data_IF_065706262551
#
_entry.id   IF_065706262551
#
_cell.length_a   1.000
_cell.length_b   1.000
_cell.length_c   1.000
_cell.angle_alpha   90.00
_cell.angle_beta   90.00
_cell.angle_gamma   90.00
#
_symmetry.space_group_name_H-M   'P 1'
#
loop_
_entity.id
_entity.type
_entity.pdbx_description
1 polymer ?
#
# COMPACT_ATOMS: atom_id res chain seq x y z
N UNK A 1 -68.16 36.59 35.14
CA UNK A 1 -67.76 37.19 35.96
C UNK A 1 -66.26 37.63 35.67
N UNK A 2 -66.40 39.26 35.57
CA UNK A 2 -65.01 39.91 35.55
C UNK A 2 -64.33 40.00 37.00
N UNK A 3 -62.47 39.69 36.19
CA UNK A 3 -62.16 40.50 37.58
C UNK A 3 -60.73 40.71 36.63
N UNK A 4 -60.40 42.44 36.93
CA UNK A 4 -59.49 42.54 36.47
C UNK A 4 -58.28 43.49 38.16
N UNK A 5 -57.13 43.29 37.46
CA UNK A 5 -56.24 44.08 38.29
C UNK A 5 -54.82 43.08 38.84
N UNK A 6 -53.91 43.47 38.63
CA UNK A 6 -52.83 44.11 38.50
C UNK A 6 -51.98 44.63 39.43
N UNK A 7 -50.56 44.61 38.86
CA UNK A 7 -49.65 45.09 40.18
C UNK A 7 -48.16 45.04 39.62
N UNK A 8 -47.54 45.93 39.10
CA UNK A 8 -46.16 46.53 38.85
C UNK A 8 -44.97 45.46 39.64
N UNK A 9 -43.99 45.24 38.36
CA UNK A 9 -43.01 45.58 39.25
C UNK A 9 -41.45 44.67 38.57
N UNK A 10 -40.54 45.00 38.03
CA UNK A 10 -38.80 44.73 38.84
C UNK A 10 -38.33 44.02 37.44
N UNK A 11 -36.88 44.59 36.45
CA UNK A 11 -36.66 43.97 35.51
C UNK A 11 -35.20 42.55 35.68
N UNK A 12 -34.90 42.23 34.86
CA UNK A 12 -33.85 41.50 35.00
C UNK A 12 -34.01 40.30 34.14
N UNK A 13 -32.69 40.83 32.72
CA UNK A 13 -32.34 39.99 31.74
C UNK A 13 -32.90 39.01 31.13
N UNK A 14 -33.43 39.37 29.65
CA UNK A 14 -33.62 38.06 29.51
C UNK A 14 -32.15 36.67 28.83
N UNK A 15 -32.15 36.07 29.28
CA UNK A 15 -31.45 35.05 28.35
C UNK A 15 -31.93 33.92 27.28
N UNK A 16 -31.42 34.31 26.16
CA UNK A 16 -31.73 33.74 24.91
C UNK A 16 -30.90 32.41 24.63
N UNK A 17 -32.64 31.36 24.63
CA UNK A 17 -32.38 30.01 24.80
C UNK A 17 -31.22 29.73 23.43
N UNK A 18 -29.99 29.68 23.91
CA UNK A 18 -29.73 28.83 22.71
C UNK A 18 -29.31 27.02 22.82
N UNK A 19 -30.55 26.57 21.73
CA UNK A 19 -30.23 24.78 21.68
C UNK A 19 -29.60 24.71 20.98
N UNK A 20 -28.06 24.60 21.14
CA UNK A 20 -26.83 23.87 20.18
C UNK A 20 -27.57 22.59 19.79
N UNK A 21 -28.03 23.10 18.80
CA UNK A 21 -27.78 21.60 17.82
C UNK A 21 -26.21 21.03 17.46
N UNK A 22 -26.08 20.00 18.44
CA UNK A 22 -24.89 19.65 18.24
C UNK A 22 -24.63 19.12 16.46
N UNK A 23 -23.73 19.87 15.45
CA UNK A 23 -23.03 19.51 14.77
C UNK A 23 -22.78 17.92 14.70
N UNK A 24 -23.18 17.36 14.25
CA UNK A 24 -22.59 16.18 13.54
C UNK A 24 -21.34 16.38 13.34
N UNK A 25 -20.44 16.04 14.18
CA UNK A 25 -18.94 15.53 13.81
C UNK A 25 -18.45 14.86 12.38
N UNK A 26 -18.40 16.07 11.13
CA UNK A 26 -18.15 15.38 9.96
C UNK A 26 -16.77 14.21 10.38
N UNK A 27 -17.25 12.80 10.31
CA UNK A 27 -15.78 11.88 10.23
C UNK A 27 -14.98 11.97 9.41
N UNK A 28 -13.59 12.87 9.56
CA UNK A 28 -12.42 12.80 8.69
C UNK A 28 -12.39 11.47 8.02
N UNK A 29 -12.48 11.97 6.69
CA UNK A 29 -12.68 10.79 5.80
C UNK A 29 -10.95 10.27 5.31
N UNK A 30 -11.37 9.10 5.68
CA UNK A 30 -9.91 8.32 5.74
C UNK A 30 -8.88 8.48 4.89
N UNK A 31 -7.84 8.96 4.88
CA UNK A 31 -6.77 9.46 3.84
C UNK A 31 -6.45 8.26 2.49
N UNK A 32 -7.20 8.35 1.88
CA UNK A 32 -6.56 7.69 0.27
C UNK A 32 -5.14 7.62 0.15
N UNK A 33 -4.37 7.04 -0.21
CA UNK A 33 -2.60 7.34 -0.91
C UNK A 33 -2.72 6.45 -2.09
N UNK A 34 -1.68 7.67 -2.63
CA UNK A 34 -1.64 7.67 -4.51
C UNK A 34 -0.31 6.56 -4.14
N UNK A 35 -0.44 5.96 -5.28
CA UNK A 35 0.59 4.98 -5.39
C UNK A 35 2.25 5.34 -5.06
N UNK A 36 2.43 6.46 -5.75
CA UNK A 36 3.44 7.56 -5.26
C UNK A 36 4.17 7.31 -3.74
N UNK A 37 2.68 7.64 -3.41
CA UNK A 37 2.91 7.98 -1.82
C UNK A 37 3.04 6.31 -0.90
N UNK A 38 2.17 5.39 -1.54
CA UNK A 38 2.17 3.83 -0.78
C UNK A 38 3.80 3.62 -1.10
N UNK A 39 4.75 4.12 -2.55
CA UNK A 39 6.21 3.80 -2.74
C UNK A 39 6.94 4.57 -1.64
N UNK A 40 6.87 6.06 -1.35
CA UNK A 40 7.32 6.43 -0.31
C UNK A 40 7.39 5.58 1.10
N UNK A 41 6.39 5.29 1.46
CA UNK A 41 5.99 4.66 2.47
C UNK A 41 6.90 3.51 2.67
N UNK A 42 7.25 2.56 1.99
CA UNK A 42 7.88 1.48 1.80
C UNK A 42 9.11 1.41 1.50
N UNK A 43 9.76 3.17 0.90
CA UNK A 43 10.83 2.98 0.46
C UNK A 43 12.35 2.57 1.76
N UNK A 44 12.88 2.40 1.32
CA UNK A 44 14.68 2.27 2.36
C UNK A 44 14.48 1.55 3.36
N UNK A 45 13.40 0.97 3.76
CA UNK A 45 13.34 0.04 4.79
C UNK A 45 14.28 -1.33 4.64
N UNK A 46 14.92 -1.61 5.16
CA UNK A 46 15.86 -2.86 5.64
C UNK A 46 14.94 -4.03 6.57
N UNK A 47 15.59 -5.16 6.08
CA UNK A 47 14.83 -6.93 6.79
C UNK A 47 16.09 -6.66 7.79
N UNK A 48 15.71 -7.82 8.99
CA UNK A 48 16.51 -7.91 10.33
C UNK A 48 17.64 -8.23 9.80
N UNK A 49 17.93 -8.85 8.67
CA UNK A 49 19.59 -9.41 8.09
C UNK A 49 20.33 -8.33 7.59
N UNK A 50 19.35 -7.12 7.37
CA UNK A 50 19.98 -5.36 7.07
C UNK A 50 20.02 -5.71 5.35
N UNK A 51 19.26 -6.49 4.42
CA UNK A 51 18.90 -6.18 3.45
C UNK A 51 17.87 -5.15 2.89
N UNK A 52 18.31 -4.86 2.06
CA UNK A 52 17.11 -3.69 1.62
C UNK A 52 16.03 -4.33 0.66
N UNK A 53 15.06 -4.06 1.43
CA UNK A 53 13.70 -4.28 0.42
C UNK A 53 14.18 -3.17 -0.36
N UNK A 54 13.89 -4.06 -1.77
CA UNK A 54 13.89 -3.16 -2.81
C UNK A 54 12.65 -2.90 -3.78
N UNK A 55 12.00 -1.70 -3.76
CA UNK A 55 11.03 -1.25 -4.29
C UNK A 55 10.81 -1.93 -6.09
N UNK A 56 10.05 -2.95 -6.23
CA UNK A 56 9.55 -2.67 -7.46
C UNK A 56 9.42 -1.61 -8.45
N UNK A 57 9.38 -1.63 -10.03
CA UNK A 57 8.73 -0.63 -10.66
C UNK A 57 7.12 -0.62 -10.20
N UNK A 58 6.63 0.74 -10.90
CA UNK A 58 5.32 0.33 -11.28
C UNK A 58 4.84 -0.48 -12.19
N UNK A 59 5.53 -0.51 -13.53
CA UNK A 59 5.61 -1.50 -14.53
C UNK A 59 5.84 -2.56 -14.19
N UNK A 60 6.26 -3.22 -13.25
CA UNK A 60 6.72 -4.47 -12.37
C UNK A 60 5.26 -5.01 -11.59
N UNK A 61 4.95 -4.03 -10.42
CA UNK A 61 3.88 -4.21 -9.75
C UNK A 61 2.90 -4.64 -10.73
N UNK A 62 2.25 -3.58 -11.88
CA UNK A 62 1.34 -4.29 -13.05
C UNK A 62 1.15 -5.46 -13.59
N UNK A 63 2.75 -5.89 -14.00
CA UNK A 63 2.83 -6.95 -14.82
C UNK A 63 2.72 -7.97 -13.60
N UNK A 64 3.28 -8.01 -12.60
CA UNK A 64 3.29 -8.89 -11.50
C UNK A 64 1.23 -9.35 -11.22
N UNK A 65 0.72 -8.01 -11.05
CA UNK A 65 -0.40 -8.41 -10.41
C UNK A 65 -1.81 -8.83 -11.92
N UNK A 66 -0.83 -8.59 -13.28
CA UNK A 66 -2.22 -9.02 -13.82
C UNK A 66 -1.45 -10.86 -14.53
N UNK A 67 -0.68 -11.03 -14.34
CA UNK A 67 -0.15 -12.61 -14.06
C UNK A 67 -0.56 -13.12 -12.96
N UNK A 68 -0.59 -12.73 -12.05
CA UNK A 68 -1.35 -13.30 -10.55
C UNK A 68 -2.75 -13.22 -10.80
N UNK A 69 -3.45 -12.63 -11.62
CA UNK A 69 -4.65 -12.51 -11.85
C UNK A 69 -5.42 -13.61 -12.41
N UNK A 70 -4.60 -13.56 -13.95
CA UNK A 70 -4.42 -14.60 -14.65
C UNK A 70 -4.15 -16.31 -14.43
N UNK A 71 -3.19 -16.29 -12.94
CA UNK A 71 -3.03 -17.56 -12.53
C UNK A 71 -3.99 -17.85 -11.63
N UNK A 72 -4.40 -16.90 -10.57
CA UNK A 72 -5.85 -17.35 -9.64
C UNK A 72 -7.06 -17.91 -10.91
N UNK A 73 -7.30 -17.04 -12.24
CA UNK A 73 -8.27 -17.13 -12.68
C UNK A 73 -8.33 -18.78 -13.10
N UNK A 74 -7.37 -19.50 -13.03
CA UNK A 74 -7.39 -21.07 -13.35
C UNK A 74 -7.14 -21.60 -12.16
N UNK A 75 -6.93 -21.13 -10.99
CA UNK A 75 -7.09 -21.77 -9.50
C UNK A 75 -8.61 -21.82 -9.36
N UNK A 76 -8.16 -23.31 -8.67
CA UNK A 76 -9.71 -23.79 -7.80
C UNK A 76 -8.79 -23.86 -6.15
N UNK A 77 -9.74 -22.87 -5.34
CA UNK A 77 -9.64 -23.17 -3.86
C UNK A 77 -11.00 -24.21 -3.52
N UNK A 78 -10.81 -24.67 -2.82
CA UNK A 78 -12.15 -25.63 -2.12
C UNK A 78 -11.60 -25.80 -0.82
N UNK A 79 -12.02 -25.54 0.47
CA UNK A 79 -13.35 -24.66 -0.30
C UNK A 79 -13.22 -23.02 -0.69
N UNK A 80 -14.36 -22.75 -1.78
CA UNK A 80 -14.24 -21.45 -2.75
C UNK A 80 -14.17 -20.07 -1.56
N UNK A 81 -14.57 -20.15 -0.97
CA UNK A 81 -14.29 -18.95 0.45
C UNK A 81 -13.73 -19.02 0.96
N UNK A 82 -12.73 -19.68 0.61
CA UNK A 82 -10.90 -19.63 1.21
C UNK A 82 -10.06 -19.28 -0.10
N UNK A 83 -10.65 -18.41 -0.91
CA UNK A 83 -9.95 -17.85 -2.23
C UNK A 83 -9.06 -16.81 -1.44
N UNK A 84 -9.70 -16.04 -0.81
CA UNK A 84 -9.22 -14.97 -0.35
C UNK A 84 -7.93 -15.19 0.64
N UNK A 85 -8.44 -16.15 1.57
CA UNK A 85 -7.02 -16.79 2.28
C UNK A 85 -6.15 -16.63 1.71
N UNK A 86 -6.45 -17.64 0.29
CA UNK A 86 -5.18 -18.06 -0.31
C UNK A 86 -4.46 -17.40 -1.02
N UNK A 87 -5.04 -16.54 -1.42
CA UNK A 87 -4.48 -15.20 -2.16
C UNK A 87 -4.33 -14.20 -1.16
N UNK A 88 -4.18 -14.09 0.14
CA UNK A 88 -3.60 -12.93 0.94
C UNK A 88 -1.90 -13.14 1.22
N UNK A 89 -1.53 -11.44 0.82
CA UNK A 89 -0.85 -11.47 0.66
C UNK A 89 0.12 -11.39 -0.80
N UNK A 90 -0.79 -11.52 -2.18
CA UNK A 90 0.03 -11.60 -2.99
C UNK A 90 -1.10 -11.04 -3.72
N UNK A 91 -2.46 -10.80 -3.23
CA UNK A 91 -3.43 -10.02 -4.15
C UNK A 91 -4.44 -9.48 -3.59
N UNK A 92 -4.16 -9.17 -2.15
CA UNK A 92 -4.72 -8.10 -1.36
C UNK A 92 -5.46 -6.84 -1.81
N UNK A 93 -5.46 -6.95 -3.31
CA UNK A 93 -6.34 -5.39 -3.77
C UNK A 93 -7.66 -5.15 -2.74
N UNK A 94 -7.75 -3.85 -2.05
CA UNK A 94 -8.55 -3.08 -1.81
C UNK A 94 -8.76 -2.78 -3.21
N UNK A 95 -10.52 -3.52 -3.35
CA UNK A 95 -10.74 -3.11 -5.17
C UNK A 95 -10.64 -1.44 -5.83
N UNK A 96 -10.22 -1.76 -6.58
CA UNK A 96 -10.25 -0.30 -7.66
C UNK A 96 -8.77 0.48 -6.57
N UNK A 97 -7.88 0.05 -5.98
CA UNK A 97 -6.62 0.68 -4.76
C UNK A 97 -5.61 0.25 -5.94
N UNK A 98 -4.68 1.83 -5.52
CA UNK A 98 -3.29 1.60 -5.87
C UNK A 98 -2.58 0.89 -5.08
N UNK A 99 -1.06 0.21 -5.05
CA UNK A 99 -0.28 -0.45 -4.86
C UNK A 99 1.16 -0.65 -4.76
N UNK A 100 2.25 -0.71 -4.13
CA UNK A 100 3.23 -0.42 -3.67
C UNK A 100 4.01 -1.66 -3.35
N UNK A 101 4.83 -2.45 -3.62
CA UNK A 101 5.84 -3.87 -3.07
C UNK A 101 7.41 -3.70 -3.47
N UNK A 102 8.02 -4.33 -2.56
CA UNK A 102 8.85 -3.99 -1.76
C UNK A 102 9.11 -5.31 -1.88
N UNK A 103 10.60 -6.08 -1.88
CA UNK A 103 11.13 -7.39 -1.46
C UNK A 103 12.27 -7.49 -0.94
N UNK A 104 12.66 -8.09 -0.05
CA UNK A 104 13.70 -8.82 0.18
C UNK A 104 14.23 -10.17 -0.30
N UNK A 105 16.03 -10.27 -0.89
CA UNK A 105 15.72 -11.23 -1.41
C UNK A 105 17.24 -11.59 -0.79
N UNK A 106 16.61 -12.50 0.02
CA UNK A 106 17.51 -13.87 1.49
C UNK A 106 17.19 -15.08 1.19
N UNK A 107 17.68 -15.96 2.14
CA UNK A 107 17.58 -16.92 1.86
C UNK A 107 16.26 -17.53 2.86
N UNK A 108 15.54 -16.50 3.47
CA UNK A 108 14.26 -16.25 4.08
C UNK A 108 13.72 -15.14 3.29
N UNK A 109 12.86 -15.21 1.87
CA UNK A 109 12.82 -14.28 1.05
C UNK A 109 11.70 -13.77 2.01
N UNK A 110 11.43 -12.22 1.49
CA UNK A 110 10.54 -11.24 2.29
C UNK A 110 9.62 -10.53 1.22
N UNK A 111 8.11 -10.01 1.58
CA UNK A 111 8.18 -8.73 1.09
C UNK A 111 7.41 -8.09 1.74
N UNK A 112 6.84 -6.81 1.84
CA UNK A 112 6.37 -6.21 2.15
C UNK A 112 5.46 -4.81 0.80
N UNK A 113 4.46 -5.26 1.43
CA UNK A 113 3.30 -4.20 0.34
C UNK A 113 2.43 -3.08 1.34
N UNK A 114 2.11 -2.13 0.25
CA UNK A 114 1.12 -1.40 0.79
C UNK A 114 0.36 -0.67 0.25
N UNK A 115 -1.26 -0.60 0.36
CA UNK A 115 -2.22 -0.64 -0.71
C UNK A 115 -3.02 0.46 -0.15
N UNK A 116 -3.52 1.17 -0.71
CA UNK A 116 -4.86 1.91 -0.48
C UNK A 116 -6.38 1.98 -1.96
N UNK A 117 -7.25 2.10 -1.81
CA UNK A 117 -8.65 2.25 -1.96
C UNK A 117 -8.97 3.18 -2.25
N UNK A 118 -9.27 3.76 -3.24
CA UNK A 118 -10.34 5.21 -3.57
C UNK A 118 -11.42 4.42 -3.64
N UNK A 119 -11.93 3.17 -4.02
CA UNK A 119 -13.69 3.16 -3.94
C UNK A 119 -13.24 1.83 -2.84
N UNK A 120 -14.73 0.93 -2.97
CA UNK A 120 -15.01 0.01 -2.11
C UNK A 120 -15.12 0.22 -0.21
N UNK A 121 -14.77 -0.82 0.00
CA UNK A 121 -14.75 -0.74 1.70
C UNK A 121 -13.36 -0.36 2.19
N UNK A 122 -13.04 0.43 3.35
CA UNK A 122 -11.99 0.84 3.92
C UNK A 122 -11.07 -0.66 4.13
N UNK A 123 -9.69 -0.43 4.56
CA UNK A 123 -8.86 -1.71 5.24
C UNK A 123 -9.14 -2.87 6.14
N UNK A 124 -9.59 -1.95 7.09
CA UNK A 124 -10.11 -2.16 7.89
C UNK A 124 -11.02 -2.99 7.89
N UNK A 125 -12.38 -2.67 7.13
CA UNK A 125 -13.44 -3.93 6.60
C UNK A 125 -12.30 -5.04 6.16
N UNK A 126 -11.89 -4.64 4.81
CA UNK A 126 -11.41 -6.05 4.10
C UNK A 126 -10.93 -6.47 5.15
N UNK A 127 -10.03 -6.35 5.99
CA UNK A 127 -9.03 -7.08 6.72
C UNK A 127 -9.91 -7.78 7.74
N UNK A 128 -11.14 -7.35 8.41
CA UNK A 128 -11.92 -7.76 9.36
C UNK A 128 -12.73 -8.99 7.87
N UNK A 129 -13.13 -8.83 7.47
CA UNK A 129 -13.96 -9.85 6.16
C UNK A 129 -12.92 -11.09 5.76
N UNK A 130 -12.06 -10.90 6.19
CA UNK A 130 -10.82 -12.00 6.12
C UNK A 130 -10.77 -12.66 7.01
N UNK A 131 -10.57 -11.76 8.11
CA UNK A 131 -9.74 -12.75 9.11
C UNK A 131 -11.25 -12.99 9.92
N UNK A 132 -12.36 -13.24 9.46
CA UNK A 132 -13.59 -13.39 9.74
C UNK A 132 -13.92 -15.11 9.49
N UNK A 133 -12.88 -15.04 8.11
CA UNK A 133 -13.28 -16.62 7.63
C UNK A 133 -12.23 -17.54 7.70
N UNK A 134 -11.27 -17.08 8.87
CA UNK A 134 -9.92 -17.71 9.26
C UNK A 134 -10.43 -19.51 9.72
N UNK A 135 -11.26 -19.30 10.55
CA UNK A 135 -11.58 -20.33 11.30
C UNK A 135 -12.22 -21.34 10.36
N UNK A 136 -12.76 -21.12 9.37
CA UNK A 136 -13.54 -21.93 8.28
C UNK A 136 -12.14 -22.17 6.79
N UNK A 137 -11.60 -21.61 7.18
CA UNK A 137 -9.88 -21.71 6.02
C UNK A 137 -8.41 -22.17 6.61
N UNK A 138 -8.69 -22.68 8.30
CA UNK A 138 -7.73 -23.54 8.86
C UNK A 138 -6.84 -24.20 7.53
N UNK A 139 -7.79 -24.91 6.85
CA UNK A 139 -7.17 -26.19 5.92
C UNK A 139 -8.19 -26.18 4.85
N UNK A 140 -7.09 -26.05 3.67
CA UNK A 140 -7.90 -25.92 2.38
C UNK A 140 -6.88 -26.57 1.51
N UNK A 141 -7.49 -26.65 -0.07
CA UNK A 141 -6.93 -27.12 -1.03
C UNK A 141 -6.85 -26.05 -2.43
N UNK A 142 -5.74 -26.21 -2.87
CA UNK A 142 -5.74 -25.31 -3.72
C UNK A 142 -5.09 -26.31 -4.88
N UNK A 143 -5.74 -26.02 -6.11
CA UNK A 143 -4.95 -26.90 -7.17
C UNK A 143 -4.73 -25.32 -8.62
N UNK A 144 -3.90 -25.77 -9.07
CA UNK A 144 -2.88 -24.66 -9.86
C UNK A 144 -2.48 -25.65 -11.08
N UNK A 145 -2.13 -24.77 -12.23
CA UNK A 145 -1.63 -25.87 -13.14
C UNK A 145 -1.89 -27.22 -13.11
N UNK A 146 -2.42 -28.01 -12.85
CA UNK A 146 -2.53 -29.47 -12.97
C UNK A 146 -2.22 -29.37 -11.37
N UNK A 147 -1.95 -28.97 -10.42
CA UNK A 147 -1.04 -29.47 -9.30
C UNK A 147 -2.33 -29.12 -8.24
N UNK A 148 -2.44 -30.34 -7.62
CA UNK A 148 -3.13 -30.18 -6.24
C UNK A 148 -2.05 -29.93 -4.82
N UNK A 149 -2.22 -29.16 -4.01
CA UNK A 149 -1.69 -29.19 -2.49
C UNK A 149 -2.58 -28.69 -1.87
N UNK A 150 -2.19 -29.10 -0.44
CA UNK A 150 -2.71 -28.84 0.28
C UNK A 150 -2.30 -27.94 1.59
N UNK A 151 -3.25 -26.76 2.06
CA UNK A 151 -2.66 -25.44 3.15
C UNK A 151 -3.43 -25.56 4.18
N UNK A 152 -2.56 -25.47 5.40
CA UNK A 152 -3.40 -25.55 6.19
C UNK A 152 -2.67 -23.98 7.01
N UNK A 153 -3.37 -23.57 7.28
CA UNK A 153 -3.28 -21.94 8.15
C UNK A 153 -3.56 -21.64 9.24
N UNK A 154 -3.00 -21.34 10.33
CA UNK A 154 -3.37 -20.61 11.63
C UNK A 154 -3.36 -19.49 11.93
N UNK A 155 -4.07 -18.51 12.20
CA UNK A 155 -3.77 -17.67 13.01
C UNK A 155 -2.65 -17.39 14.08
N UNK A 156 -2.19 -16.20 14.19
CA UNK A 156 -0.61 -16.44 15.33
C UNK A 156 -1.11 -15.02 15.71
N UNK A 157 -0.84 -14.66 17.26
CA UNK A 157 -1.14 -13.47 17.68
C UNK A 157 -0.29 -12.67 16.90
N UNK A 158 -0.80 -11.43 16.56
CA UNK A 158 0.55 -10.41 15.91
C UNK A 158 -0.11 -8.80 16.61
N UNK A 159 0.56 -7.82 17.06
CA UNK A 159 0.44 -6.75 17.33
C UNK A 159 1.09 -5.49 16.76
N UNK A 160 0.80 -4.64 15.91
CA UNK A 160 0.15 -3.35 15.39
C UNK A 160 0.39 -2.20 15.88
N UNK A 161 0.43 -0.87 15.45
CA UNK A 161 0.48 0.97 15.86
C UNK A 161 -1.31 0.41 14.91
N UNK A 162 -1.71 -0.13 14.11
CA UNK A 162 -2.77 -0.18 12.95
C UNK A 162 -4.22 -0.53 13.99
N UNK A 163 -4.96 0.16 13.30
CA UNK A 163 -6.64 0.14 14.15
C UNK A 163 -6.90 -1.68 14.20
N UNK A 164 -6.23 -2.22 13.23
CA UNK A 164 -6.43 -3.67 12.85
C UNK A 164 -5.73 -4.72 12.51
N UNK A 165 -5.54 -5.45 13.30
CA UNK A 165 -3.77 -6.35 12.73
C UNK A 165 -4.49 -8.21 12.93
N UNK A 166 -3.84 -8.59 11.65
CA UNK A 166 -4.21 -9.61 11.43
C UNK A 166 -3.30 -10.57 11.15
N UNK A 167 -2.72 -12.03 11.78
CA UNK A 167 -1.62 -12.38 10.92
C UNK A 167 -2.23 -13.93 10.76
N UNK A 168 -1.26 -15.03 10.17
CA UNK A 168 -1.51 -16.24 9.99
C UNK A 168 0.09 -16.61 9.55
N UNK A 169 0.00 -17.95 10.22
CA UNK A 169 0.83 -18.97 9.50
C UNK A 169 0.83 -19.67 8.76
N UNK A 170 0.88 -19.76 7.24
CA UNK A 170 0.48 -21.15 6.56
C UNK A 170 1.52 -21.83 6.50
N UNK A 171 1.57 -23.00 5.88
CA UNK A 171 1.98 -24.59 5.49
C UNK A 171 1.53 -24.88 4.82
N UNK A 172 2.54 -25.50 3.60
CA UNK A 172 1.91 -25.77 1.94
C UNK A 172 2.17 -27.60 2.64
N UNK A 173 1.64 -28.38 1.96
CA UNK A 173 1.84 -29.69 2.08
C UNK A 173 3.18 -30.26 0.95
N UNK A 174 4.25 -30.77 1.15
CA UNK A 174 5.16 -31.36 -0.07
C UNK A 174 6.35 -31.29 0.79
N UNK A 175 7.57 -31.88 -0.02
CA UNK A 175 8.44 -32.55 0.66
C UNK A 175 9.46 -31.35 1.86
N UNK A 176 9.08 -30.30 1.01
CA UNK A 176 9.99 -29.12 1.96
C UNK A 176 9.21 -28.09 3.75
N UNK A 177 8.00 -28.61 3.27
CA UNK A 177 6.88 -28.25 4.56
C UNK A 177 6.82 -26.34 4.74
N UNK A 178 7.34 -25.61 3.26
CA UNK A 178 6.98 -24.47 3.21
C UNK A 178 6.62 -23.54 3.86
N UNK A 179 6.61 -23.05 5.02
CA UNK A 179 5.80 -22.34 5.96
C UNK A 179 6.21 -20.66 5.13
N UNK A 180 4.75 -19.87 5.31
CA UNK A 180 4.68 -18.20 4.88
C UNK A 180 3.64 -18.20 6.54
N UNK A 181 4.46 -16.96 6.80
CA UNK A 181 4.07 -15.89 7.69
C UNK A 181 3.74 -14.49 7.17
N UNK A 182 2.50 -14.09 7.34
CA UNK A 182 1.95 -13.27 7.11
C UNK A 182 2.12 -12.31 8.15
N UNK A 183 1.96 -10.83 8.28
CA UNK A 183 1.18 -9.94 9.23
C UNK A 183 0.71 -8.89 8.18
N UNK A 184 -0.31 -8.55 8.56
CA UNK A 184 -1.60 -7.99 7.90
C UNK A 184 -1.92 -6.59 8.87
N UNK A 185 -2.19 -5.10 8.44
CA UNK A 185 -1.70 -4.25 9.36
C UNK A 185 -3.12 -3.22 8.05
N UNK A 186 -4.00 -2.31 9.22
CA UNK A 186 -5.20 -1.66 8.71
C UNK A 186 -5.20 -0.94 9.52
N UNK A 187 -5.27 0.73 8.30
CA UNK A 187 -5.35 1.82 8.99
C UNK A 187 -6.08 2.62 8.07
N UNK A 188 -7.59 3.19 8.74
CA UNK A 188 -8.54 3.66 7.60
C UNK A 188 -8.81 3.26 6.39
N UNK A 189 -7.73 3.43 4.96
CA UNK A 189 -8.14 3.02 4.22
C UNK A 189 -6.11 2.33 3.55
N UNK A 190 -5.57 2.61 4.49
CA UNK A 190 -4.38 2.22 4.14
C UNK A 190 -4.19 0.68 4.73
N UNK A 191 -4.03 -0.27 4.10
CA UNK A 191 -3.46 -1.80 4.18
C UNK A 191 -2.05 -2.38 4.31
N UNK A 192 -1.06 -2.25 5.10
CA UNK A 192 -0.05 -2.85 5.04
C UNK A 192 0.35 -4.09 5.28
N UNK A 193 1.19 -5.12 4.34
CA UNK A 193 0.95 -6.75 4.13
C UNK A 193 2.81 -6.84 4.39
N UNK A 194 2.88 -7.68 5.25
CA UNK A 194 4.36 -7.58 5.41
C UNK A 194 4.17 -9.21 4.96
N UNK A 195 5.07 -10.16 4.87
CA UNK A 195 5.35 -11.87 4.76
C UNK A 195 6.80 -11.42 4.75
N UNK A 196 6.89 -13.45 4.89
CA UNK A 196 8.09 -13.76 5.23
C UNK A 196 8.11 -15.38 5.18
N UNK A 197 8.70 -15.99 3.88
CA UNK A 197 8.46 -17.52 4.13
C UNK A 197 9.51 -18.13 4.74
N UNK A 198 9.75 -19.62 4.96
CA UNK A 198 10.83 -20.25 5.09
C UNK A 198 10.49 -21.38 6.14
N UNK A 199 11.49 -22.36 6.43
CA UNK A 199 11.00 -23.75 7.02
C UNK A 199 10.99 -23.47 8.43
N UNK A 200 11.39 -22.36 8.84
CA UNK A 200 11.67 -22.73 10.40
C UNK A 200 11.33 -21.01 10.92
N UNK A 201 10.19 -20.60 11.09
CA UNK A 201 9.00 -19.17 10.97
C UNK A 201 8.64 -19.23 12.22
N UNK A 202 8.88 -18.36 13.86
CA UNK A 202 8.51 -18.31 15.12
C UNK A 202 8.47 -16.90 15.16
N UNK A 203 8.17 -16.89 16.67
CA UNK A 203 7.77 -15.63 16.99
C UNK A 203 9.15 -14.15 16.83
N UNK A 204 10.22 -14.63 16.71
CA UNK A 204 11.30 -13.22 16.18
C UNK A 204 10.84 -12.75 14.54
N UNK A 205 10.70 -13.61 13.91
CA UNK A 205 9.86 -13.50 12.64
C UNK A 205 8.94 -12.67 12.68
N UNK A 206 7.73 -13.42 13.34
CA UNK A 206 6.38 -12.17 13.77
C UNK A 206 6.84 -10.76 13.87
N UNK A 207 8.15 -10.97 15.14
CA UNK A 207 8.34 -9.55 15.35
C UNK A 207 8.29 -8.32 14.24
N UNK A 208 9.55 -9.23 13.95
CA UNK A 208 9.73 -8.46 12.41
C UNK A 208 8.93 -7.99 11.24
N UNK A 209 8.26 -8.52 11.16
CA UNK A 209 6.85 -8.07 10.27
C UNK A 209 6.63 -7.06 10.89
N UNK A 210 5.76 -7.18 12.38
CA UNK A 210 5.37 -5.85 13.24
C UNK A 210 5.79 -4.98 13.06
N UNK A 211 7.53 -5.03 13.25
CA UNK A 211 8.38 -3.96 13.21
C UNK A 211 8.46 -3.20 11.89
N UNK A 212 8.41 -3.70 11.26
CA UNK A 212 8.04 -3.61 9.80
C UNK A 212 6.94 -2.58 9.01
N UNK A 213 5.54 -3.53 9.57
CA UNK A 213 5.10 -2.43 9.17
C UNK A 213 4.70 -1.30 10.34
N UNK A 214 4.97 -0.98 11.79
CA UNK A 214 4.93 -0.02 12.05
C UNK A 214 5.70 0.82 11.96
N UNK A 215 6.74 0.60 11.21
CA UNK A 215 8.02 1.98 10.52
C UNK A 215 6.97 2.26 9.46
N UNK A 216 6.25 1.41 8.62
CA UNK A 216 5.04 2.37 7.61
C UNK A 216 4.01 2.53 8.26
N UNK A 217 3.26 2.45 9.02
CA UNK A 217 2.48 3.31 10.01
C UNK A 217 3.02 4.66 10.54
N UNK A 218 3.94 4.95 11.08
CA UNK A 218 4.99 5.93 11.93
C UNK A 218 5.11 6.97 10.48
N UNK A 219 5.07 6.32 9.39
CA UNK A 219 5.75 7.38 8.02
C UNK A 219 4.45 7.39 7.60
N UNK A 220 3.62 7.00 7.69
CA UNK A 220 1.72 7.48 7.00
C UNK A 220 1.65 8.93 8.06
N UNK A 221 1.61 8.30 9.18
CA UNK A 221 1.00 9.57 10.48
C UNK A 221 1.94 10.71 10.62
N UNK A 222 3.21 10.33 10.18
CA UNK A 222 4.11 11.90 10.33
C UNK A 222 4.01 12.63 8.83
N UNK A 223 3.53 12.02 7.96
CA UNK A 223 3.25 12.31 6.26
C UNK A 223 2.59 13.35 5.88
N UNK A 224 1.88 14.10 6.61
CA UNK A 224 1.53 15.25 6.74
C UNK A 224 1.88 16.78 6.19
N UNK A 225 2.70 16.66 5.95
CA UNK A 225 4.27 18.12 6.18
C UNK A 225 4.37 18.23 4.78
N UNK A 226 4.22 17.73 3.75
CA UNK A 226 4.63 18.55 2.62
C UNK A 226 3.70 19.62 1.94
N UNK A 227 3.94 20.50 2.24
CA UNK A 227 3.45 22.05 1.83
C UNK A 227 4.04 22.30 0.51
N UNK A 228 2.96 22.50 -0.37
CA UNK A 228 3.16 22.79 -1.60
C UNK A 228 4.18 24.30 -1.35
N UNK A 229 4.96 24.73 -2.15
CA UNK A 229 5.82 26.05 -1.86
C UNK A 229 4.71 26.84 -2.70
N UNK A 230 3.92 27.25 -2.11
CA UNK A 230 3.07 28.49 -2.36
C UNK A 230 4.00 29.75 -3.30
N UNK A 231 4.20 29.86 -4.18
CA UNK A 231 4.63 31.03 -5.21
C UNK A 231 4.67 32.40 -4.16
N UNK A 232 5.53 32.43 -3.54
CA UNK A 232 5.86 33.91 -2.97
C UNK A 232 6.34 34.73 -4.34
N UNK A 233 5.05 35.46 -5.15
CA UNK A 233 5.30 36.26 -6.14
C UNK A 233 5.86 37.34 -5.28
N UNK A 234 7.20 37.98 -5.40
CA UNK A 234 8.34 38.92 -5.26
C UNK A 234 8.48 39.59 -6.60
N UNK A 235 7.29 40.59 -6.65
CA UNK A 235 7.11 41.80 -7.20
C UNK A 235 8.36 42.62 -7.80
N UNK A 236 9.56 42.73 -8.29
CA UNK A 236 10.41 43.70 -8.35
C UNK A 236 10.66 44.19 -9.91
N UNK A 237 10.41 45.15 -10.10
CA UNK A 237 9.97 45.72 -11.66
C UNK A 237 11.34 46.50 -11.67
N UNK A 238 11.68 47.32 -13.50
CA UNK A 238 12.85 48.21 -13.71
C UNK A 238 14.53 47.66 -13.55
N UNK A 239 14.83 47.94 -14.77
CA UNK A 239 14.88 48.25 -16.59
C UNK A 239 16.04 48.07 -17.27
N UNK A 240 16.17 47.88 -18.39
CA UNK A 240 16.90 48.32 -19.18
C UNK A 240 18.20 48.20 -19.02
N UNK A 241 19.24 48.12 -20.14
CA UNK A 241 20.13 48.31 -21.09
C UNK A 241 20.84 47.29 -21.67
N UNK A 242 21.03 47.28 -23.48
CA UNK A 242 22.35 46.55 -24.10
C UNK A 242 23.32 47.96 -23.65
N UNK A 243 24.09 47.63 -24.94
CA UNK A 243 25.18 46.95 -26.08
C UNK A 243 26.43 46.41 -25.54
N UNK A 244 26.68 45.61 -26.64
CA UNK A 244 27.23 45.20 -27.85
C UNK A 244 28.62 45.55 -28.05
N UNK A 245 29.09 44.51 -28.45
CA UNK A 245 30.66 44.05 -28.44
C UNK A 245 30.84 42.91 -29.83
N UNK A 246 31.54 43.18 -30.61
CA UNK A 246 31.87 42.46 -31.61
C UNK A 246 33.08 41.76 -31.89
N UNK A 247 33.32 40.33 -31.87
CA UNK A 247 34.36 39.54 -32.89
C UNK A 247 34.04 37.97 -32.95
N UNK A 248 33.88 37.82 -34.43
CA UNK A 248 34.33 36.21 -34.96
C UNK A 248 35.31 36.66 -36.25
N UNK A 249 35.98 35.38 -36.50
CA UNK A 249 35.98 33.92 -36.55
C UNK A 249 37.48 33.52 -36.85
N UNK A 250 36.97 32.09 -36.76
CA UNK A 250 37.99 30.99 -37.57
C UNK A 250 36.99 29.85 -38.00
N UNK A 251 36.80 29.12 -38.91
CA UNK A 251 36.24 28.08 -39.47
C UNK A 251 36.67 26.72 -39.36
N UNK A 252 37.09 25.66 -40.06
CA UNK A 252 36.96 24.82 -40.76
C UNK A 252 36.27 23.38 -40.63
N UNK A 253 35.13 23.24 -41.41
CA UNK A 253 34.51 22.27 -42.13
C UNK A 253 34.90 20.44 -42.10
N UNK A 254 33.87 20.07 -42.49
CA UNK A 254 33.53 19.22 -42.54
C UNK A 254 33.69 17.85 -43.37
N UNK A 255 33.05 16.58 -43.01
CA UNK A 255 33.48 15.62 -44.21
C UNK A 255 32.84 14.01 -43.01
N UNK A 256 32.08 13.20 -43.42
CA UNK A 256 31.03 12.79 -44.38
C UNK A 256 31.56 11.74 -45.34
N UNK A 257 31.24 10.35 -45.19
CA UNK A 257 31.04 9.49 -45.87
C UNK A 257 30.55 8.29 -44.51
N UNK A 258 30.24 7.22 -44.97
CA UNK A 258 29.22 6.74 -45.90
C UNK A 258 28.68 5.32 -45.40
N UNK A 259 27.12 4.82 -45.71
CA UNK A 259 26.71 3.69 -45.76
C UNK A 259 27.51 2.13 -46.34
N UNK A 260 27.79 1.01 -45.76
CA UNK A 260 27.61 -0.26 -46.23
C UNK A 260 26.61 -1.35 -44.88
N UNK A 261 25.42 -1.64 -45.88
CA UNK A 261 24.83 -2.74 -45.50
C UNK A 261 25.37 -3.89 -45.52
N UNK A 262 25.56 -4.98 -44.35
CA UNK A 262 25.84 -6.58 -44.42
C UNK A 262 24.93 -7.04 -43.84
N UNK A 263 24.20 -8.36 -44.26
CA UNK A 263 23.25 -9.09 -43.85
C UNK A 263 23.74 -10.36 -43.49
N UNK A 264 24.25 -11.28 -42.23
CA UNK A 264 24.19 -12.35 -41.96
C UNK A 264 23.20 -13.24 -41.27
N UNK A 265 22.81 -13.70 -41.57
CA UNK A 265 21.84 -15.62 -41.19
C UNK A 265 22.65 -16.40 -40.05
N UNK A 266 22.51 -16.01 -39.22
CA UNK A 266 22.89 -18.27 -38.72
C UNK A 266 21.92 -19.37 -39.66
N UNK A 267 22.90 -20.13 -40.15
CA UNK A 267 22.02 -21.35 -40.53
C UNK A 267 21.65 -22.48 -39.14
N UNK A 268 20.61 -23.08 -39.29
CA UNK A 268 20.37 -24.01 -38.12
C UNK A 268 21.46 -25.43 -38.39
N UNK A 269 21.87 -25.93 -37.76
CA UNK A 269 22.21 -27.20 -37.57
C UNK A 269 22.80 -27.82 -36.20
N UNK A 270 21.32 -28.71 -35.63
CA UNK A 270 21.38 -30.00 -34.97
C UNK A 270 20.42 -29.99 -34.67
#
# INVERSE_FOLDING_TARGET
MIALAGCTGGGGAASPSASETASASATAEAKVYSEDELRDLISGLTDDDGNELKLYSKEQVDQGGNIASLLLSTANVDPADCKDIATAGLLDKVESGDVAVALSEGDQPRSLSAQSGSEGPDAVKVLSDISGKMDKCAKFSVEALGQKYEVTSEEVKAETDAEKTFATMSTRSGENQQKLMQVSAAQGRLLVVATKGGANLGDPDRKELEDLINQVLKKADGGSGTSSPTSTSTSRSTSTSSPGGSASPTATKSESTGSATSSASPTSSR
#
